data_IF_207145427879
#
_entry.id   IF_207145427879
#
_cell.length_a   1.000
_cell.length_b   1.000
_cell.length_c   1.000
_cell.angle_alpha   90.00
_cell.angle_beta   90.00
_cell.angle_gamma   90.00
#
_symmetry.space_group_name_H-M   'P 1'
#
loop_
_entity.id
_entity.type
_entity.pdbx_description
1 polymer ?
#
# COMPACT_ATOMS: atom_id res chain seq x y z
N UNK A 1 -8.91 -3.58 -3.34
CA UNK A 1 -10.26 -3.81 -3.74
C UNK A 1 -11.21 -5.08 -4.16
N UNK A 2 -12.10 -5.54 -3.22
CA UNK A 2 -12.60 -7.18 -3.12
C UNK A 2 -13.46 -6.73 -4.54
N UNK A 3 -13.55 -8.15 -5.03
CA UNK A 3 -13.84 -8.79 -6.02
C UNK A 3 -15.31 -8.59 -6.26
N UNK A 4 -16.09 -8.11 -5.47
CA UNK A 4 -17.37 -8.16 -5.58
C UNK A 4 -17.69 -6.48 -5.79
N UNK A 5 -16.97 -5.45 -5.80
CA UNK A 5 -16.52 -4.48 -5.83
C UNK A 5 -16.52 -4.17 -7.29
N UNK A 6 -14.78 -4.59 -7.85
CA UNK A 6 -14.60 -4.98 -9.22
C UNK A 6 -15.83 -5.26 -10.16
N UNK A 7 -16.66 -6.22 -9.89
CA UNK A 7 -17.60 -6.69 -10.60
C UNK A 7 -19.06 -5.85 -10.56
N UNK A 8 -19.08 -5.26 -9.87
CA UNK A 8 -20.25 -4.20 -9.43
C UNK A 8 -20.21 -2.63 -10.47
N UNK A 9 -18.69 -2.77 -10.33
CA UNK A 9 -18.11 -1.33 -11.13
C UNK A 9 -18.57 -1.70 -12.11
N UNK A 10 -17.65 -3.21 -13.02
CA UNK A 10 -17.53 -3.55 -14.19
C UNK A 10 -19.55 -3.75 -14.85
N UNK A 11 -20.28 -4.20 -14.32
CA UNK A 11 -21.69 -4.09 -14.74
C UNK A 11 -22.07 -2.41 -14.81
N UNK A 12 -21.96 -1.69 -14.18
CA UNK A 12 -22.13 -0.49 -14.04
C UNK A 12 -21.42 0.43 -15.56
N UNK A 13 -20.40 -0.23 -15.79
CA UNK A 13 -20.00 0.49 -17.21
C UNK A 13 -20.21 -0.28 -18.21
N UNK A 14 -20.73 -1.48 -18.31
CA UNK A 14 -21.59 -1.83 -19.23
C UNK A 14 -23.02 -1.06 -19.51
N UNK A 15 -23.72 -1.21 -18.29
CA UNK A 15 -25.32 -0.15 -18.35
C UNK A 15 -24.96 0.51 -18.90
N UNK A 16 -23.77 1.83 -18.63
CA UNK A 16 -23.41 3.06 -19.53
C UNK A 16 -22.91 3.02 -20.49
N UNK A 17 -22.56 2.00 -21.13
CA UNK A 17 -22.38 1.93 -22.47
C UNK A 17 -20.90 2.32 -22.48
N UNK A 18 -19.85 1.88 -21.61
CA UNK A 18 -19.08 2.43 -20.92
C UNK A 18 -17.76 1.78 -21.80
N UNK A 19 -18.23 0.12 -21.26
CA UNK A 19 -17.65 -1.41 -22.00
C UNK A 19 -18.77 -2.05 -22.81
N UNK A 20 -18.07 -2.32 -23.98
CA UNK A 20 -18.84 -3.38 -24.75
C UNK A 20 -18.25 -4.89 -24.18
N UNK A 21 -19.54 -5.43 -23.82
CA UNK A 21 -19.27 -7.26 -24.10
C UNK A 21 -19.30 -7.85 -25.18
N UNK A 22 -20.56 -6.96 -26.26
CA UNK A 22 -20.83 -7.97 -27.20
C UNK A 22 -19.97 -7.53 -28.36
N UNK A 23 -19.92 -7.91 -29.56
CA UNK A 23 -19.50 -7.80 -31.20
C UNK A 23 -17.82 -9.33 -31.25
N UNK A 24 -17.43 -9.66 -29.71
CA UNK A 24 -16.40 -10.68 -29.36
C UNK A 24 -16.67 -11.87 -29.96
N UNK A 25 -15.97 -13.09 -30.35
CA UNK A 25 -15.92 -14.49 -30.42
C UNK A 25 -16.46 -15.36 -29.30
N UNK A 26 -15.92 -14.69 -28.55
CA UNK A 26 -15.98 -15.38 -26.84
C UNK A 26 -17.57 -14.76 -26.30
N UNK A 27 -18.30 -16.01 -25.01
CA UNK A 27 -19.55 -15.79 -24.79
C UNK A 27 -19.27 -14.34 -23.48
N UNK A 28 -20.53 -13.27 -23.51
CA UNK A 28 -19.98 -12.25 -22.49
C UNK A 28 -19.86 -12.78 -21.37
N UNK A 29 -20.28 -13.60 -20.85
CA UNK A 29 -19.80 -13.87 -19.57
C UNK A 29 -18.69 -14.17 -19.47
N UNK A 30 -17.62 -14.85 -20.16
CA UNK A 30 -16.28 -14.87 -20.22
C UNK A 30 -15.64 -13.61 -20.66
N UNK A 31 -16.30 -12.66 -21.05
CA UNK A 31 -15.78 -11.56 -21.47
C UNK A 31 -15.78 -10.22 -20.17
N UNK A 32 -16.53 -10.61 -19.08
CA UNK A 32 -16.81 -10.07 -18.32
C UNK A 32 -16.15 -10.58 -17.26
N UNK A 33 -15.70 -11.76 -17.43
CA UNK A 33 -14.53 -11.92 -16.00
C UNK A 33 -13.21 -12.00 -16.64
N UNK A 34 -12.94 -11.99 -17.72
CA UNK A 34 -11.61 -11.38 -18.26
C UNK A 34 -11.19 -9.84 -17.81
N UNK A 35 -12.07 -9.37 -17.97
CA UNK A 35 -12.14 -7.50 -17.60
C UNK A 35 -11.83 -7.59 -16.11
N UNK A 36 -12.66 -8.29 -15.12
CA UNK A 36 -12.93 -8.49 -13.94
C UNK A 36 -10.82 -8.85 -13.34
N UNK A 37 -10.37 -9.55 -13.82
CA UNK A 37 -9.37 -10.33 -13.82
C UNK A 37 -8.48 -9.26 -14.06
N UNK A 38 -8.35 -8.44 -15.12
CA UNK A 38 -7.64 -7.25 -15.43
C UNK A 38 -7.52 -6.53 -14.67
N UNK A 39 -8.23 -6.09 -14.07
CA UNK A 39 -9.02 -4.75 -13.36
C UNK A 39 -8.41 -5.09 -11.93
N UNK A 40 -8.43 -6.60 -11.64
CA UNK A 40 -7.80 -7.21 -10.45
C UNK A 40 -5.86 -6.81 -9.99
N UNK A 41 -6.18 -7.58 -11.24
CA UNK A 41 -3.99 -7.87 -11.39
C UNK A 41 -3.60 -6.21 -11.51
N UNK A 42 -4.31 -5.26 -12.25
CA UNK A 42 -3.48 -3.92 -11.61
C UNK A 42 -3.83 -3.16 -10.17
N UNK A 43 -4.51 -3.82 -9.84
CA UNK A 43 -4.78 -3.10 -8.55
C UNK A 43 -3.93 -3.90 -7.58
N UNK A 44 -3.95 -5.57 -7.68
CA UNK A 44 -2.56 -6.50 -6.98
C UNK A 44 -1.47 -5.33 -7.50
N UNK A 45 -1.03 -5.26 -8.44
CA UNK A 45 0.48 -4.36 -9.00
C UNK A 45 0.18 -3.02 -8.65
N UNK A 46 -0.59 -2.15 -8.58
CA UNK A 46 -0.57 -1.42 -7.24
C UNK A 46 0.05 -1.07 -6.23
N UNK A 47 -1.23 -2.34 -5.26
CA UNK A 47 -0.60 -2.55 -4.27
C UNK A 47 0.62 -3.07 -3.72
N UNK A 48 1.20 -4.05 -4.40
CA UNK A 48 2.84 -4.09 -4.49
C UNK A 48 3.43 -3.14 -4.57
N UNK A 49 3.09 -2.02 -5.47
CA UNK A 49 4.63 -0.87 -5.33
C UNK A 49 4.43 -0.13 -4.61
N UNK A 50 3.13 -0.20 -3.19
CA UNK A 50 3.07 0.84 -2.73
C UNK A 50 3.76 0.38 -1.66
N UNK A 51 3.85 -0.93 -1.51
CA UNK A 51 4.05 -1.73 -0.35
C UNK A 51 5.58 -1.42 -0.55
N UNK A 52 6.39 -1.70 -1.31
CA UNK A 52 7.17 -1.74 -1.76
C UNK A 52 8.38 -0.38 -1.25
N UNK A 53 7.48 0.73 -1.95
CA UNK A 53 7.82 2.39 -1.68
C UNK A 53 7.79 2.19 0.15
N UNK A 54 6.87 1.85 0.94
CA UNK A 54 6.60 1.45 2.42
C UNK A 54 7.84 0.96 3.02
N UNK A 55 8.56 -0.34 2.61
CA UNK A 55 9.32 -0.81 2.92
C UNK A 55 10.89 -0.12 2.59
N UNK A 56 11.00 0.44 1.26
CA UNK A 56 12.41 1.27 1.79
C UNK A 56 12.31 2.63 2.32
N UNK A 57 11.17 3.51 2.30
CA UNK A 57 10.82 4.27 3.06
C UNK A 57 11.20 4.16 4.63
N UNK A 58 11.03 3.02 5.02
CA UNK A 58 11.32 2.52 6.29
C UNK A 58 12.70 2.40 6.30
N UNK A 59 13.29 1.47 5.61
CA UNK A 59 14.67 1.46 5.12
C UNK A 59 15.63 2.63 5.49
N UNK A 60 15.15 3.47 5.00
CA UNK A 60 15.90 4.85 4.64
C UNK A 60 15.35 5.68 6.10
N UNK A 61 14.41 5.85 6.86
CA UNK A 61 14.09 5.91 7.90
C UNK A 61 15.26 5.52 9.24
N UNK A 62 15.48 4.27 9.27
CA UNK A 62 16.25 3.61 10.07
C UNK A 62 17.43 4.18 9.86
N UNK A 63 18.20 4.01 8.67
CA UNK A 63 19.51 4.80 8.29
C UNK A 63 19.59 6.70 9.23
N UNK A 64 18.63 6.83 8.55
CA UNK A 64 18.65 8.69 8.91
C UNK A 64 18.39 8.50 10.69
N UNK A 65 17.41 7.71 11.53
CA UNK A 65 17.93 7.61 12.85
C UNK A 65 18.97 7.68 13.81
N UNK A 66 19.90 6.80 13.53
CA UNK A 66 21.04 6.56 13.60
C UNK A 66 21.56 7.85 13.80
N UNK A 67 21.43 9.44 12.89
CA UNK A 67 22.04 10.26 12.76
C UNK A 67 21.58 11.47 13.85
N UNK A 68 20.56 10.82 14.65
CA UNK A 68 19.23 12.11 15.05
C UNK A 68 19.89 12.10 16.61
N UNK A 69 19.46 13.56 17.28
CA UNK A 69 20.41 13.68 17.91
C UNK A 69 18.97 14.27 18.70
N UNK A 70 19.55 14.73 20.73
CA UNK A 70 18.05 14.87 21.49
C UNK A 70 18.80 15.72 22.20
N UNK A 71 18.19 16.58 23.26
CA UNK A 71 18.52 17.64 23.66
C UNK A 71 18.89 16.77 25.31
N UNK A 72 20.06 17.14 26.11
CA UNK A 72 20.15 16.71 27.36
C UNK A 72 19.21 17.08 28.63
N UNK A 73 18.19 16.39 29.09
CA UNK A 73 17.75 17.25 30.43
C UNK A 73 18.35 17.74 31.13
N UNK A 74 19.65 17.53 31.38
CA UNK A 74 20.83 17.99 32.74
C UNK A 74 21.40 19.69 32.27
N UNK A 75 21.75 19.30 31.03
CA UNK A 75 23.27 20.02 30.63
C UNK A 75 22.34 21.07 29.41
N UNK A 76 21.15 20.76 28.45
CA UNK A 76 20.33 21.24 27.55
C UNK A 76 21.60 21.10 26.21
N UNK A 77 22.72 20.58 26.19
CA UNK A 77 23.38 20.58 24.85
C UNK A 77 22.77 18.72 24.29
N UNK A 78 23.15 19.41 23.15
CA UNK A 78 22.71 18.19 22.19
C UNK A 78 23.35 17.04 21.99
N UNK A 79 22.66 15.83 22.07
CA UNK A 79 23.76 14.38 22.53
C UNK A 79 22.82 13.80 21.38
N UNK A 80 23.97 12.53 20.57
CA UNK A 80 23.16 11.47 20.30
C UNK A 80 21.98 10.56 20.90
N UNK A 81 21.27 9.93 20.21
CA UNK A 81 20.24 9.04 20.48
C UNK A 81 21.04 7.86 21.37
N UNK A 82 20.48 7.06 22.47
CA UNK A 82 21.35 6.12 22.77
C UNK A 82 20.19 4.79 21.90
N UNK A 83 20.94 3.77 21.86
CA UNK A 83 20.92 2.58 21.89
C UNK A 83 19.18 2.04 21.99
N UNK A 84 18.52 2.16 23.49
CA UNK A 84 17.25 2.41 23.43
C UNK A 84 15.87 3.24 22.77
N UNK A 85 17.07 4.63 23.01
CA UNK A 85 15.82 5.63 21.98
C UNK A 85 15.66 5.50 20.81
N UNK A 86 16.72 5.01 20.14
CA UNK A 86 16.91 4.32 18.24
C UNK A 86 15.97 2.93 18.75
N UNK A 87 15.64 2.28 19.29
CA UNK A 87 15.46 0.74 19.19
C UNK A 87 13.64 1.36 18.98
N UNK A 88 13.15 2.42 20.67
CA UNK A 88 11.89 2.92 20.47
C UNK A 88 10.96 3.37 19.14
N UNK A 89 12.08 4.56 18.58
CA UNK A 89 11.74 5.15 17.90
C UNK A 89 11.71 4.40 16.48
N UNK A 90 12.21 3.39 15.68
CA UNK A 90 12.34 2.60 14.91
C UNK A 90 11.04 1.30 14.98
N UNK A 91 11.15 0.80 16.66
CA UNK A 91 9.85 0.07 17.03
C UNK A 91 8.11 0.48 16.79
N UNK A 92 8.33 2.21 17.07
CA UNK A 92 7.37 2.36 16.42
C UNK A 92 6.74 2.71 15.15
N UNK A 93 7.83 3.35 14.63
CA UNK A 93 7.78 3.66 13.17
C UNK A 93 7.39 2.06 12.22
N UNK A 94 8.28 0.64 12.57
CA UNK A 94 7.61 -0.46 12.19
C UNK A 94 6.27 -0.20 12.03
N UNK A 95 5.62 -0.39 13.34
CA UNK A 95 4.37 -1.05 14.03
C UNK A 95 3.07 -0.03 12.83
N UNK A 96 3.75 1.02 12.76
CA UNK A 96 2.77 2.75 12.14
C UNK A 96 3.08 1.78 10.10
N UNK A 97 4.03 1.40 10.01
CA UNK A 97 3.82 0.56 8.80
C UNK A 97 3.42 -0.45 8.50
N UNK A 98 3.56 -1.35 9.45
CA UNK A 98 2.55 -2.48 9.39
C UNK A 98 1.57 -2.31 8.66
N UNK A 99 1.08 -1.26 10.23
CA UNK A 99 -0.54 -0.96 10.03
C UNK A 99 -1.43 -0.57 8.46
N UNK A 100 -0.21 0.74 7.57
CA UNK A 100 -0.62 0.82 6.24
C UNK A 100 -0.34 0.08 5.58
N UNK A 101 0.69 -1.04 5.49
CA UNK A 101 0.44 -2.78 4.59
C UNK A 101 -0.49 -3.19 4.65
N UNK A 102 -1.30 -3.25 6.11
CA UNK A 102 -2.32 -4.61 6.42
C UNK A 102 -3.28 -3.72 5.62
N UNK A 103 -3.62 -2.35 5.76
CA UNK A 103 -4.95 -1.63 5.17
C UNK A 103 -5.01 -1.76 3.79
N UNK A 104 -3.79 -1.58 2.96
CA UNK A 104 -3.82 -1.95 1.54
C UNK A 104 -4.01 -3.57 1.41
N UNK A 105 -3.39 -4.39 1.97
CA UNK A 105 -3.82 -5.89 1.83
C UNK A 105 -5.35 -6.48 1.76
N UNK A 106 -6.10 -5.65 2.81
CA UNK A 106 -7.37 -5.46 3.47
C UNK A 106 -8.29 -5.06 2.49
N UNK A 107 -7.89 -3.95 2.30
CA UNK A 107 -9.11 -3.50 0.83
C UNK A 107 -8.80 -4.35 -0.84
#
# INVERSE_FOLDING_TARGET
MKREMIEKVVRVAVERNIVTLNGFNIPEEERFEEIVAVIQEGIKEKNKKSIEAFVNGFSEYILETAKCTTEDDSTGEQRPLTSEEIAETIYSEYWRVQGEIDDILSE
#
